data_IF_031738843236
#
_entry.id   IF_031738843236
#
_cell.length_a   1.000
_cell.length_b   1.000
_cell.length_c   1.000
_cell.angle_alpha   90.00
_cell.angle_beta   90.00
_cell.angle_gamma   90.00
#
_symmetry.space_group_name_H-M   'P 1'
#
loop_
_entity.id
_entity.type
_entity.pdbx_description
1 polymer ?
#
# COMPACT_ATOMS: atom_id res chain seq x y z
N UNK A 1 20.46 11.39 12.94
CA UNK A 1 20.53 11.60 12.78
C UNK A 1 20.01 11.69 12.56
N UNK A 2 19.96 11.26 12.47
CA UNK A 2 19.61 11.45 12.20
C UNK A 2 18.96 11.01 12.00
N UNK A 3 18.39 11.13 11.79
CA UNK A 3 18.44 10.84 11.71
C UNK A 3 17.47 10.92 11.26
N UNK A 4 17.43 11.11 10.92
CA UNK A 4 17.29 10.94 10.90
C UNK A 4 16.79 11.03 10.90
N UNK A 5 16.74 10.52 10.48
CA UNK A 5 16.62 10.47 10.33
C UNK A 5 16.12 9.55 10.49
N UNK A 6 16.64 10.20 10.61
CA UNK A 6 16.66 9.22 10.13
C UNK A 6 16.50 8.81 10.45
N UNK A 7 15.63 8.50 10.73
CA UNK A 7 15.22 8.09 10.72
C UNK A 7 14.62 7.27 10.09
N UNK A 8 13.29 7.14 9.40
CA UNK A 8 12.93 6.32 9.57
C UNK A 8 13.29 5.29 9.06
N UNK A 9 14.21 4.66 9.21
CA UNK A 9 14.91 3.41 9.00
C UNK A 9 14.15 2.31 8.88
N UNK A 10 13.84 2.33 9.72
CA UNK A 10 13.06 1.47 10.26
C UNK A 10 12.01 0.47 9.45
N UNK A 11 11.53 1.19 7.97
CA UNK A 11 10.78 0.70 7.01
C UNK A 11 11.65 0.12 6.32
N UNK A 12 13.14 0.20 6.37
CA UNK A 12 13.82 -0.48 5.24
C UNK A 12 14.70 -1.39 5.92
N UNK A 13 14.51 -2.14 7.20
CA UNK A 13 14.65 -3.06 7.53
C UNK A 13 13.38 -4.15 7.69
N UNK A 14 12.64 -4.63 7.19
CA UNK A 14 11.69 -5.53 6.76
C UNK A 14 12.11 -6.80 6.67
N UNK A 15 11.66 -7.96 7.12
CA UNK A 15 12.52 -9.47 7.34
C UNK A 15 11.89 -10.27 5.44
N UNK A 16 12.74 -11.52 5.35
CA UNK A 16 12.13 -11.70 4.39
C UNK A 16 10.54 -12.38 4.23
N UNK A 17 10.02 -12.60 5.17
CA UNK A 17 8.53 -13.23 5.66
C UNK A 17 7.25 -12.03 5.04
N UNK A 18 7.93 -10.58 5.78
CA UNK A 18 6.85 -9.88 5.70
C UNK A 18 7.29 -9.12 4.32
N UNK A 19 8.20 -9.35 3.51
CA UNK A 19 8.52 -8.80 2.23
C UNK A 19 7.61 -9.83 1.10
N UNK A 20 7.74 -10.68 1.79
CA UNK A 20 6.97 -12.17 0.65
C UNK A 20 5.60 -11.57 0.79
N UNK A 21 5.03 -11.24 1.80
CA UNK A 21 3.35 -11.25 2.30
C UNK A 21 2.95 -9.86 1.75
N UNK A 22 3.94 -8.86 0.96
CA UNK A 22 4.03 -7.55 0.64
C UNK A 22 3.87 -7.93 -0.78
N UNK A 23 4.76 -8.38 -1.28
CA UNK A 23 4.80 -8.93 -2.76
C UNK A 23 3.58 -9.76 -3.21
N UNK A 24 3.08 -10.50 -2.40
CA UNK A 24 1.81 -11.97 -2.30
C UNK A 24 0.82 -10.95 -2.75
N UNK A 25 0.73 -9.87 -1.86
CA UNK A 25 -0.70 -8.84 -1.70
C UNK A 25 -0.48 -8.09 -3.42
N UNK A 26 0.32 -7.83 -3.99
CA UNK A 26 0.53 -7.29 -4.74
C UNK A 26 0.35 -7.77 -6.16
N UNK A 27 0.90 -8.66 -6.06
CA UNK A 27 0.94 -10.02 -7.20
C UNK A 27 -0.28 -10.38 -8.14
N UNK A 28 -1.59 -9.68 -7.53
CA UNK A 28 -2.73 -10.23 -8.71
C UNK A 28 -2.52 -8.58 -9.32
N UNK A 29 -2.84 -9.10 -10.29
CA UNK A 29 -3.73 -8.23 -11.25
C UNK A 29 -4.44 -6.60 -10.90
N UNK A 30 -5.45 -6.89 -10.81
CA UNK A 30 -6.56 -6.03 -9.66
C UNK A 30 -6.09 -5.68 -8.44
N UNK A 31 -5.41 -6.49 -7.52
CA UNK A 31 -4.73 -5.76 -6.68
C UNK A 31 -3.73 -4.40 -6.89
N UNK A 32 -3.02 -4.83 -7.84
CA UNK A 32 -2.40 -4.07 -8.23
C UNK A 32 -2.79 -2.90 -8.67
N UNK A 33 -3.59 -3.12 -9.67
CA UNK A 33 -4.51 -1.58 -10.17
C UNK A 33 -4.91 -1.17 -9.39
N UNK A 34 -5.71 -1.50 -8.02
CA UNK A 34 -6.24 -0.44 -6.57
C UNK A 34 -5.01 -0.13 -6.47
N UNK A 35 -3.44 -0.26 -6.25
CA UNK A 35 -2.60 0.24 -4.89
C UNK A 35 -1.83 1.37 -6.03
N UNK A 36 -1.91 0.86 -7.38
CA UNK A 36 -1.57 2.40 -8.26
C UNK A 36 -2.38 2.99 -8.07
N UNK A 37 -3.62 2.91 -7.89
CA UNK A 37 -4.97 4.16 -8.12
C UNK A 37 -4.51 4.98 -6.59
N UNK A 38 -4.51 4.48 -5.90
CA UNK A 38 -3.74 5.13 -4.55
C UNK A 38 -2.30 5.63 -4.86
N UNK A 39 -1.58 5.21 -4.87
CA UNK A 39 -0.32 5.34 -5.36
C UNK A 39 -0.11 7.23 -5.97
N UNK A 40 -1.04 6.90 -7.04
CA UNK A 40 -1.07 8.23 -8.05
C UNK A 40 -2.21 9.41 -7.46
N UNK A 41 -2.75 8.75 -6.27
CA UNK A 41 -3.69 9.82 -5.92
C UNK A 41 -2.59 10.44 -4.39
N UNK A 42 -2.00 10.10 -4.35
CA UNK A 42 -0.61 10.59 -3.29
C UNK A 42 -1.52 10.46 -1.85
N UNK A 43 -1.06 11.02 -0.95
CA UNK A 43 -1.26 11.44 0.23
C UNK A 43 -2.99 11.77 0.57
N UNK A 44 -3.39 12.37 -0.17
CA UNK A 44 -4.93 12.59 0.05
C UNK A 44 -5.92 11.43 -0.43
N UNK A 45 -5.38 10.41 -0.83
CA UNK A 45 -5.73 8.88 -0.95
C UNK A 45 -7.23 8.94 -1.68
N UNK A 46 -7.91 8.03 -1.53
CA UNK A 46 -9.47 8.10 -1.78
C UNK A 46 -10.12 7.17 -1.47
N UNK A 47 -11.76 7.50 -1.37
CA UNK A 47 -12.80 6.66 -0.90
C UNK A 47 -12.57 5.45 -1.84
N UNK A 48 -13.41 4.74 -0.90
CA UNK A 48 -14.21 3.14 -2.01
C UNK A 48 -14.87 3.54 -3.12
N UNK A 49 -15.56 4.37 -3.31
CA UNK A 49 -16.15 5.00 -4.25
C UNK A 49 -15.37 5.40 -5.65
N UNK A 50 -14.56 6.56 -5.23
CA UNK A 50 -13.48 6.89 -5.90
C UNK A 50 -12.76 6.08 -6.44
N UNK A 51 -12.07 4.79 -5.73
CA UNK A 51 -11.32 3.78 -6.51
C UNK A 51 -12.11 3.02 -7.32
N UNK A 52 -13.36 2.79 -7.28
CA UNK A 52 -14.20 2.23 -8.17
C UNK A 52 -14.29 2.29 -8.96
N UNK A 53 -14.30 3.92 -9.31
CA UNK A 53 -14.87 4.53 -10.39
C UNK A 53 -13.40 4.27 -11.29
N UNK A 54 -12.13 4.64 -10.78
CA UNK A 54 -11.29 5.03 -11.25
C UNK A 54 -10.59 3.37 -12.28
N UNK A 55 -10.77 2.09 -11.18
CA UNK A 55 -11.03 0.80 -11.68
C UNK A 55 -11.69 -0.53 -12.21
N UNK A 56 -13.01 0.42 -12.33
CA UNK A 56 -13.78 -0.47 -12.31
C UNK A 56 -14.53 -2.02 -11.95
N UNK A 57 -13.32 -1.67 -10.82
CA UNK A 57 -13.80 -3.25 -9.88
C UNK A 57 -15.24 -2.93 -9.18
N UNK A 58 -15.95 -3.47 -8.68
CA UNK A 58 -17.37 -3.85 -8.30
C UNK A 58 -16.86 -3.91 -6.81
N UNK A 59 -18.01 -2.86 -5.60
CA UNK A 59 -17.70 -2.85 -4.42
C UNK A 59 -16.93 -4.22 -3.46
N UNK A 60 -18.14 -5.20 -3.65
CA UNK A 60 -17.75 -6.13 -3.03
C UNK A 60 -16.88 -6.85 -3.09
N UNK A 61 -15.97 -7.11 -4.20
CA UNK A 61 -14.72 -7.67 -4.86
C UNK A 61 -13.71 -6.57 -3.99
N UNK A 62 -13.94 -5.40 -4.57
CA UNK A 62 -13.15 -4.06 -3.83
C UNK A 62 -12.23 -4.15 -2.65
N UNK A 63 -13.84 -4.71 -1.67
CA UNK A 63 -13.83 -4.39 -0.19
C UNK A 63 -12.31 -5.97 0.33
N UNK A 64 -12.75 -7.10 -0.55
CA UNK A 64 -11.58 -8.22 -0.47
C UNK A 64 -9.98 -7.47 -0.47
N UNK A 65 -9.85 -6.56 -2.12
CA UNK A 65 -8.57 -6.12 -2.30
C UNK A 65 -8.51 -5.79 -1.32
N UNK A 66 -8.63 -4.46 -0.83
CA UNK A 66 -8.46 -3.47 0.15
C UNK A 66 -8.30 -4.07 1.73
N UNK A 67 -8.73 -5.55 2.13
CA UNK A 67 -8.58 -6.19 3.06
C UNK A 67 -6.91 -6.79 3.12
N UNK A 68 -7.05 -7.24 1.71
CA UNK A 68 -5.37 -8.18 1.45
C UNK A 68 -4.22 -7.10 1.56
N UNK A 69 -4.44 -5.57 0.98
CA UNK A 69 -3.37 -4.48 0.84
C UNK A 69 -3.01 -4.17 2.29
N UNK A 70 -4.37 -4.08 2.93
CA UNK A 70 -4.08 -3.34 4.36
C UNK A 70 -3.64 -4.75 5.21
N UNK A 71 -4.18 -5.90 5.18
CA UNK A 71 -2.83 -6.86 5.85
C UNK A 71 -1.74 -6.78 5.45
N UNK A 72 -1.24 -6.45 4.41
CA UNK A 72 -0.16 -6.72 4.15
C UNK A 72 1.13 -5.07 4.08
N UNK A 73 0.20 -4.26 4.97
CA UNK A 73 0.38 -3.11 5.62
C UNK A 73 0.71 -2.06 4.39
N UNK A 74 0.40 -2.04 2.83
CA UNK A 74 0.08 -1.29 2.09
C UNK A 74 -0.40 -0.65 1.52
N UNK A 75 -1.53 0.04 2.18
CA UNK A 75 -2.30 0.97 2.59
C UNK A 75 -2.69 1.46 3.70
N UNK A 76 -3.45 2.28 4.30
CA UNK A 76 -3.57 2.75 5.10
C UNK A 76 -4.98 3.28 5.24
N UNK A 77 -5.96 2.86 6.50
CA UNK A 77 -7.32 3.75 6.31
C UNK A 77 -8.25 4.49 6.96
N UNK A 78 -7.94 5.73 6.70
CA UNK A 78 -8.53 6.76 7.69
C UNK A 78 -9.98 6.65 8.00
N UNK A 79 -10.82 6.80 9.33
CA UNK A 79 -11.92 7.38 8.69
C UNK A 79 -12.46 8.45 9.29
N UNK A 80 -13.50 8.70 8.42
CA UNK A 80 -13.71 10.47 8.94
C UNK A 80 -15.19 10.39 8.63
N UNK A 81 -16.09 10.47 9.85
CA UNK A 81 -17.04 10.19 9.87
C UNK A 81 -17.90 8.81 9.41
N UNK A 82 -18.21 8.74 8.38
CA UNK A 82 -18.76 7.51 7.78
C UNK A 82 -17.97 7.10 6.49
N UNK A 83 -17.06 8.22 6.04
CA UNK A 83 -16.12 7.69 5.08
C UNK A 83 -14.56 7.55 5.20
N UNK A 84 -14.71 6.42 4.68
CA UNK A 84 -13.01 5.64 4.92
C UNK A 84 -12.01 6.50 3.76
N UNK A 85 -11.28 7.18 4.37
CA UNK A 85 -10.42 6.93 3.06
C UNK A 85 -8.84 6.42 3.12
N UNK A 86 -8.76 5.87 1.98
CA UNK A 86 -7.77 4.66 1.64
C UNK A 86 -6.31 5.38 0.83
N UNK A 87 -5.06 5.13 1.70
CA UNK A 87 -3.94 6.00 0.92
C UNK A 87 -2.96 4.63 0.92
N UNK A 88 -1.90 5.25 0.04
CA UNK A 88 -0.68 4.07 -0.03
C UNK A 88 0.17 4.27 1.29
N UNK A 89 0.64 3.07 1.95
CA UNK A 89 1.49 3.34 2.42
C UNK A 89 2.53 3.92 1.95
N UNK A 90 3.39 4.52 2.07
CA UNK A 90 4.40 5.32 0.82
C UNK A 90 5.53 4.52 1.28
N UNK A 91 6.09 4.67 2.62
CA UNK A 91 6.71 4.00 3.53
C UNK A 91 7.63 2.55 3.33
N UNK A 92 6.55 1.83 3.86
CA UNK A 92 5.98 0.29 3.36
C UNK A 92 6.74 -0.18 1.89
N UNK A 93 5.87 0.82 0.86
CA UNK A 93 5.97 0.69 -0.65
C UNK A 93 7.26 0.63 -0.83
N UNK A 94 8.23 1.94 -0.11
CA UNK A 94 9.49 2.40 -0.44
C UNK A 94 10.61 0.83 -0.02
N UNK A 95 10.13 0.03 1.34
CA UNK A 95 10.65 -0.80 1.93
C UNK A 95 10.53 -1.83 1.09
N UNK A 96 9.73 -2.15 0.42
CA UNK A 96 9.82 -3.39 -0.38
C UNK A 96 10.56 -3.20 -1.43
N UNK A 97 10.72 -2.06 -2.33
CA UNK A 97 11.09 -1.99 -3.86
C UNK A 97 12.73 -2.04 -2.98
N UNK A 98 12.89 -1.48 -1.91
CA UNK A 98 14.66 -1.63 -1.54
C UNK A 98 14.85 -2.83 -1.52
N UNK A 99 13.94 -3.26 -0.45
CA UNK A 99 14.72 -5.00 -0.20
C UNK A 99 14.73 -5.24 -1.22
N UNK A 100 14.68 -5.45 -2.18
CA UNK A 100 15.17 -6.25 -3.78
C UNK A 100 15.87 -5.79 -4.36
N UNK A 101 16.35 -3.68 -4.11
CA UNK A 101 17.13 -3.60 -4.51
C UNK A 101 18.68 -3.75 -3.69
N UNK A 102 18.22 -3.96 -2.25
CA UNK A 102 19.45 -3.84 -1.59
C UNK A 102 20.32 -5.11 -1.51
N UNK A 103 20.13 -5.93 -2.26
CA UNK A 103 20.73 -7.40 -2.48
C UNK A 103 21.44 -7.07 -4.03
N UNK A 104 21.20 -5.98 -4.66
CA UNK A 104 22.20 -5.10 -5.62
C UNK A 104 23.23 -5.05 -5.71
N UNK A 105 24.07 -4.78 -5.81
CA UNK A 105 25.64 -4.12 -6.23
C UNK A 105 25.70 -3.62 -4.84
#
# INVERSE_FOLDING_TARGET
MSNAHDIKPLNDNIGLEEAAQGFAAIGSEPRLDVLLALVRAGHKGLTVGEIQQKTGIPASTLSHHLRFLSAARLIEQTKDGRTIHNQAAFTHIEALANFLLRECC
#
